data_IF_973546230937
#
_entry.id   IF_973546230937
#
_cell.length_a   1.000
_cell.length_b   1.000
_cell.length_c   1.000
_cell.angle_alpha   90.00
_cell.angle_beta   90.00
_cell.angle_gamma   90.00
#
_symmetry.space_group_name_H-M   'P 1'
#
loop_
_entity.id
_entity.type
_entity.pdbx_description
1 polymer ?
#
# COMPACT_ATOMS: atom_id res chain seq x y z
N UNK A 1 8.65 -18.34 -11.65
CA UNK A 1 7.89 -19.20 -11.88
C UNK A 1 6.56 -18.43 -10.57
N UNK A 2 5.08 -18.33 -11.15
CA UNK A 2 4.26 -18.50 -10.21
C UNK A 2 3.36 -19.80 -10.20
N UNK A 3 3.45 -20.37 -9.09
CA UNK A 3 2.55 -21.21 -8.52
C UNK A 3 1.06 -21.18 -8.42
N UNK A 4 0.32 -21.25 -9.54
CA UNK A 4 -0.80 -21.09 -9.77
C UNK A 4 -1.93 -22.07 -8.35
N UNK A 5 -2.72 -21.76 -7.78
CA UNK A 5 -3.37 -22.28 -6.57
C UNK A 5 -4.23 -23.95 -7.49
N UNK A 6 -3.66 -25.04 -6.96
CA UNK A 6 -4.35 -26.36 -7.52
C UNK A 6 -5.83 -26.27 -6.85
N UNK A 7 -6.64 -26.12 -7.62
CA UNK A 7 -8.33 -26.39 -7.61
C UNK A 7 -8.47 -27.92 -6.78
N UNK A 8 -9.14 -27.61 -5.61
CA UNK A 8 -9.99 -28.73 -4.72
C UNK A 8 -11.64 -28.27 -4.59
N UNK A 9 -12.20 -29.10 -5.74
CA UNK A 9 -13.68 -29.45 -5.86
C UNK A 9 -14.28 -29.32 -4.83
N UNK A 10 -15.15 -28.69 -4.36
CA UNK A 10 -17.12 -29.71 -3.36
C UNK A 10 -17.99 -28.63 -4.38
N UNK A 11 -18.74 -29.65 -3.58
CA UNK A 11 -20.41 -29.26 -4.26
C UNK A 11 -21.10 -28.99 -2.64
N UNK A 12 -21.64 -27.56 -2.95
CA UNK A 12 -23.11 -27.95 -2.24
C UNK A 12 -24.43 -26.67 -2.52
N UNK A 13 -25.31 -27.58 -2.53
CA UNK A 13 -26.71 -26.25 -2.86
C UNK A 13 -26.92 -25.99 -1.57
N UNK A 14 -27.76 -24.91 -1.18
CA UNK A 14 -29.10 -24.46 -0.73
C UNK A 14 -29.42 -22.68 -0.90
N UNK A 15 -30.41 -22.88 -0.82
CA UNK A 15 -31.74 -21.43 -1.12
C UNK A 15 -31.41 -20.69 -0.79
N UNK A 16 -31.59 -19.18 -1.35
CA UNK A 16 -32.85 -17.92 -1.12
C UNK A 16 -33.11 -17.83 0.07
N UNK A 17 -32.94 -16.29 0.79
CA UNK A 17 -33.64 -15.54 1.43
C UNK A 17 -33.55 -14.16 1.12
N UNK A 18 -34.62 -13.25 0.20
CA UNK A 18 -34.73 -12.19 0.55
C UNK A 18 -34.69 -11.12 1.32
N UNK A 19 -33.99 -10.28 1.41
CA UNK A 19 -34.68 -8.40 2.24
C UNK A 19 -34.54 -7.27 1.74
N UNK A 20 -35.40 -6.84 1.72
CA UNK A 20 -36.29 -5.91 1.53
C UNK A 20 -34.84 -4.54 1.35
N UNK A 21 -34.44 -3.27 0.73
CA UNK A 21 -33.76 -2.02 1.03
C UNK A 21 -35.02 -1.14 1.36
N UNK A 22 -34.71 -0.23 2.21
CA UNK A 22 -34.86 0.99 1.49
C UNK A 22 -34.39 2.19 1.31
N UNK A 23 -34.60 3.18 0.43
CA UNK A 23 -33.87 4.08 -0.40
C UNK A 23 -33.34 5.42 0.15
N UNK A 24 -32.81 5.39 -0.37
CA UNK A 24 -31.92 7.17 -0.91
C UNK A 24 -32.76 8.53 0.23
N UNK A 25 -32.17 8.98 0.88
CA UNK A 25 -32.14 10.94 0.93
C UNK A 25 -30.96 11.47 0.88
N UNK A 26 -31.02 12.11 -0.63
CA UNK A 26 -29.63 13.53 -0.79
C UNK A 26 -29.70 14.22 -0.03
N UNK A 27 -28.14 14.93 0.30
CA UNK A 27 -27.89 16.37 -0.05
C UNK A 27 -26.70 16.50 0.03
N UNK A 28 -25.79 17.37 -0.59
CA UNK A 28 -24.75 18.46 -0.62
C UNK A 28 -24.57 19.13 -1.94
N UNK A 29 -24.05 19.72 -2.02
CA UNK A 29 -22.50 20.78 -1.41
C UNK A 29 -22.63 22.04 -1.30
N UNK A 30 -21.51 22.96 -0.12
CA UNK A 30 -20.99 23.95 -1.06
C UNK A 30 -19.63 23.87 0.04
N UNK A 31 -18.56 23.72 -0.35
CA UNK A 31 -17.17 24.50 0.11
C UNK A 31 -17.00 25.61 1.04
N UNK A 32 -15.87 25.10 1.90
CA UNK A 32 -15.06 26.22 1.98
C UNK A 32 -13.64 25.66 2.63
N UNK A 33 -12.47 26.25 2.14
CA UNK A 33 -11.20 25.50 1.97
C UNK A 33 -10.86 25.67 3.51
N UNK A 34 -9.64 24.95 3.83
CA UNK A 34 -9.10 24.59 5.11
C UNK A 34 -7.21 24.02 5.03
N UNK A 35 -6.58 24.75 4.90
CA UNK A 35 -5.53 24.71 5.53
C UNK A 35 -5.36 24.27 7.18
N UNK A 36 -5.84 22.69 7.26
CA UNK A 36 -5.22 22.39 8.49
C UNK A 36 -4.57 22.53 9.41
N UNK A 37 -4.48 23.83 9.96
CA UNK A 37 -3.68 24.23 11.06
C UNK A 37 -3.78 23.54 11.98
N UNK A 38 -2.37 22.27 12.98
CA UNK A 38 -2.49 21.60 14.38
C UNK A 38 -3.08 22.44 15.00
N UNK A 39 -3.91 21.95 15.86
CA UNK A 39 -4.54 22.53 17.26
C UNK A 39 -4.64 21.83 17.98
N UNK A 40 -3.37 22.04 18.99
CA UNK A 40 -3.15 21.37 19.71
C UNK A 40 -4.44 21.41 21.06
N UNK A 41 -5.36 21.13 21.38
CA UNK A 41 -6.19 20.83 22.68
C UNK A 41 -5.93 20.33 24.25
N UNK A 42 -4.74 21.11 24.87
CA UNK A 42 -4.61 20.68 25.86
C UNK A 42 -4.93 20.63 27.24
N UNK A 43 -5.77 19.88 27.91
CA UNK A 43 -6.92 20.31 28.83
C UNK A 43 -5.73 19.61 30.03
N UNK A 44 -5.93 21.01 30.91
CA UNK A 44 -4.75 20.80 32.29
C UNK A 44 -5.73 20.61 33.35
N UNK A 45 -5.95 19.22 34.09
CA UNK A 45 -5.96 19.10 35.25
C UNK A 45 -5.03 17.59 35.75
N UNK A 46 -4.54 18.62 36.93
CA UNK A 46 -4.45 18.23 38.73
C UNK A 46 -3.38 16.78 38.66
N UNK A 47 -2.00 16.99 38.78
CA UNK A 47 -1.53 16.25 39.19
C UNK A 47 -1.61 15.59 40.67
N UNK A 48 -1.52 13.67 40.41
CA UNK A 48 -1.50 12.83 41.53
C UNK A 48 -0.05 11.86 40.92
N UNK A 49 0.12 11.49 41.78
CA UNK A 49 1.72 10.50 41.86
C UNK A 49 0.84 9.30 41.23
N UNK A 50 0.53 8.87 39.80
CA UNK A 50 0.85 7.79 38.79
C UNK A 50 1.83 7.67 38.20
N UNK A 51 3.06 6.61 38.92
CA UNK A 51 3.85 5.81 38.01
C UNK A 51 2.57 5.37 36.62
N UNK A 52 2.50 5.97 35.99
CA UNK A 52 2.40 5.89 34.31
C UNK A 52 2.57 4.65 33.84
N UNK A 53 1.70 3.90 34.18
CA UNK A 53 2.44 2.51 32.88
C UNK A 53 2.59 2.93 31.54
N UNK A 54 3.77 2.93 31.69
CA UNK A 54 3.79 3.62 29.70
C UNK A 54 3.41 1.99 29.05
N UNK A 55 2.03 2.88 27.91
CA UNK A 55 1.30 1.81 27.26
C UNK A 55 2.16 1.25 26.84
N UNK A 56 2.25 -0.13 26.73
CA UNK A 56 2.79 -1.65 26.04
C UNK A 56 2.63 -1.10 24.57
N UNK A 57 4.08 -1.21 24.22
CA UNK A 57 4.14 -1.21 22.56
C UNK A 57 4.58 -2.70 22.39
N UNK A 58 4.31 -4.00 22.65
CA UNK A 58 4.44 -5.17 22.40
C UNK A 58 6.42 -5.22 22.27
N UNK A 59 6.74 -4.96 23.29
CA UNK A 59 8.26 -4.80 24.05
C UNK A 59 9.62 -4.51 22.99
N UNK A 60 8.92 -4.49 21.84
CA UNK A 60 10.05 -4.31 20.38
C UNK A 60 10.09 -2.96 19.75
N UNK A 61 8.29 -2.63 19.77
CA UNK A 61 7.64 -1.22 18.81
C UNK A 61 8.06 0.19 19.75
N UNK A 62 8.47 1.05 19.45
CA UNK A 62 7.99 2.52 20.25
C UNK A 62 6.84 3.16 19.03
N UNK A 63 6.36 2.16 18.40
CA UNK A 63 4.52 3.26 17.76
C UNK A 63 4.23 1.94 16.70
N UNK A 64 3.00 2.02 17.22
CA UNK A 64 2.28 0.79 16.47
C UNK A 64 0.81 1.74 15.90
N UNK A 65 1.00 1.65 14.60
CA UNK A 65 -0.17 2.22 13.33
C UNK A 65 -1.12 1.48 13.16
N UNK A 66 -2.66 1.77 12.98
CA UNK A 66 -3.60 0.87 12.93
C UNK A 66 -4.38 1.78 11.58
N UNK A 67 -3.70 1.42 9.97
CA UNK A 67 -4.43 1.74 8.85
C UNK A 67 -5.86 1.01 9.00
N UNK A 68 -6.97 1.97 8.77
CA UNK A 68 -8.23 1.66 8.63
C UNK A 68 -9.31 2.78 7.74
N UNK A 69 -9.63 2.37 7.59
CA UNK A 69 -10.77 3.65 6.71
C UNK A 69 -11.57 3.82 7.81
N UNK A 70 -12.20 5.49 8.32
CA UNK A 70 -12.72 5.92 9.03
C UNK A 70 -14.43 5.41 8.89
N UNK A 71 -15.17 5.44 8.04
CA UNK A 71 -16.17 4.79 7.78
C UNK A 71 -16.56 3.22 8.82
N UNK A 72 -15.39 2.47 8.18
CA UNK A 72 -15.51 1.09 8.93
C UNK A 72 -14.83 1.18 10.14
N UNK A 73 -16.33 1.56 11.39
CA UNK A 73 -16.07 1.42 12.42
C UNK A 73 -16.83 0.10 12.74
N UNK A 74 -17.20 -0.77 12.07
CA UNK A 74 -17.15 -2.06 12.45
C UNK A 74 -15.64 -2.87 13.06
N UNK A 75 -14.86 -2.60 12.11
CA UNK A 75 -13.53 -3.10 12.22
C UNK A 75 -12.91 -1.82 13.28
N UNK A 76 -13.10 -1.10 13.22
CA UNK A 76 -12.45 -0.08 14.83
C UNK A 76 -12.95 -0.62 15.94
N UNK A 77 -14.07 -1.11 16.07
CA UNK A 77 -14.60 -1.49 17.23
C UNK A 77 -13.72 -2.60 17.57
N UNK A 78 -13.57 -3.80 16.48
CA UNK A 78 -13.27 -5.12 16.99
C UNK A 78 -11.56 -4.88 17.25
N UNK A 79 -10.96 -3.94 16.25
CA UNK A 79 -9.73 -3.49 16.80
C UNK A 79 -9.72 -3.11 18.40
N UNK A 80 -10.61 -2.06 18.82
CA UNK A 80 -10.60 -1.74 20.57
C UNK A 80 -10.40 -2.96 21.16
N UNK A 81 -10.47 -3.97 20.65
CA UNK A 81 -11.26 -5.16 21.77
C UNK A 81 -10.12 -5.87 21.67
N UNK A 82 -9.37 -6.30 20.31
CA UNK A 82 -7.91 -6.17 20.22
C UNK A 82 -6.66 -5.61 21.35
N UNK A 83 -6.82 -4.12 21.00
CA UNK A 83 -6.52 -3.40 21.50
C UNK A 83 -6.41 -3.75 23.32
N UNK A 84 -7.31 -3.62 23.62
CA UNK A 84 -7.78 -4.13 25.47
C UNK A 84 -6.99 -5.32 25.80
N UNK A 85 -7.75 -6.21 24.97
CA UNK A 85 -7.48 -7.41 25.36
C UNK A 85 -5.57 -7.82 25.70
N UNK A 86 -5.00 -7.35 24.91
CA UNK A 86 -3.39 -7.08 24.42
C UNK A 86 -2.38 -6.48 25.42
N UNK A 87 -3.57 -5.54 26.06
CA UNK A 87 -3.01 -4.37 27.03
C UNK A 87 -2.12 -3.35 26.05
N UNK A 88 -2.28 -3.16 24.48
CA UNK A 88 -1.38 -2.71 23.40
C UNK A 88 -1.99 -1.17 23.37
N UNK A 89 -0.80 -0.31 23.05
CA UNK A 89 -1.89 1.33 22.33
C UNK A 89 -1.05 1.13 20.76
N UNK A 90 -2.18 1.83 20.16
CA UNK A 90 -1.48 2.19 18.83
C UNK A 90 -2.58 3.47 18.34
N UNK A 91 -2.16 4.47 17.14
CA UNK A 91 -2.67 5.15 16.70
C UNK A 91 -3.28 5.09 15.35
N UNK A 92 -4.55 5.45 15.01
CA UNK A 92 -5.02 4.85 14.16
C UNK A 92 -4.51 6.37 12.94
N UNK A 93 -4.30 5.50 11.37
CA UNK A 93 -4.26 6.41 10.37
C UNK A 93 -5.03 6.32 9.76
N UNK A 94 -5.93 7.72 9.37
CA UNK A 94 -7.26 7.09 8.31
C UNK A 94 -6.76 7.03 6.86
N UNK A 95 -7.06 5.86 6.49
CA UNK A 95 -6.82 5.18 5.34
C UNK A 95 -7.82 6.26 3.87
N UNK A 96 -7.26 6.02 3.07
CA UNK A 96 -8.28 6.65 1.86
C UNK A 96 -9.29 5.74 0.93
N UNK A 97 -10.19 6.03 0.85
CA UNK A 97 -11.05 5.36 0.33
C UNK A 97 -11.17 5.28 -1.40
N UNK A 98 -11.64 4.13 -2.00
CA UNK A 98 -11.29 4.03 -3.46
C UNK A 98 -12.12 5.27 -4.19
N UNK A 99 -12.57 5.65 -3.79
CA UNK A 99 -13.78 6.60 -4.53
C UNK A 99 -12.93 8.14 -4.22
N UNK A 100 -11.78 8.08 -3.59
CA UNK A 100 -11.24 9.45 -3.26
C UNK A 100 -10.74 10.10 -4.12
N UNK A 101 -10.72 11.48 -4.75
CA UNK A 101 -10.12 12.03 -5.97
C UNK A 101 -9.08 12.14 -5.99
N UNK A 102 -8.01 12.10 -5.11
CA UNK A 102 -6.71 11.78 -5.08
C UNK A 102 -6.41 10.35 -5.82
N UNK A 103 -6.84 8.96 -5.98
CA UNK A 103 -7.13 8.01 -6.20
C UNK A 103 -7.73 7.98 -7.98
N UNK A 104 -8.61 8.64 -8.31
CA UNK A 104 -8.64 8.75 -9.31
C UNK A 104 -7.78 10.03 -10.68
N UNK A 105 -7.17 10.65 -9.52
CA UNK A 105 -5.94 11.58 -10.17
C UNK A 105 -4.69 10.37 -10.51
N UNK A 106 -4.77 9.88 -9.70
CA UNK A 106 -2.93 9.27 -9.58
C UNK A 106 -3.36 7.93 -10.88
N UNK A 107 -4.74 7.13 -10.59
CA UNK A 107 -5.42 6.04 -11.97
C UNK A 107 -5.22 7.34 -13.24
N UNK A 108 -5.05 8.44 -13.42
CA UNK A 108 -5.10 8.93 -14.70
C UNK A 108 -3.66 9.54 -15.04
N UNK A 109 -2.67 9.43 -14.31
CA UNK A 109 -1.56 9.68 -14.30
C UNK A 109 -0.63 8.45 -14.83
N UNK A 110 -1.29 7.29 -14.08
CA UNK A 110 -0.54 6.14 -14.37
C UNK A 110 -0.81 5.53 -15.80
N UNK A 111 -2.23 6.29 -16.35
CA UNK A 111 -2.42 5.42 -17.45
C UNK A 111 -1.67 6.61 -18.57
N UNK A 112 -1.77 7.98 -18.31
CA UNK A 112 -0.90 8.74 -19.48
C UNK A 112 0.55 7.94 -19.32
N UNK A 113 0.94 7.67 -18.62
CA UNK A 113 2.20 7.46 -18.18
C UNK A 113 2.79 6.08 -19.10
N UNK A 114 1.90 5.20 -19.32
CA UNK A 114 1.48 4.21 -19.81
C UNK A 114 1.76 4.34 -20.93
N UNK A 115 0.80 5.06 -21.75
CA UNK A 115 0.40 5.69 -22.97
C UNK A 115 1.49 6.10 -23.87
N UNK A 116 1.93 7.10 -23.13
CA UNK A 116 3.56 7.71 -23.40
C UNK A 116 4.70 6.65 -23.68
N UNK A 117 4.70 5.55 -22.92
CA UNK A 117 5.63 4.84 -22.81
C UNK A 117 5.72 3.79 -23.90
N UNK A 118 4.40 3.26 -24.25
CA UNK A 118 3.56 2.46 -25.20
C UNK A 118 4.18 3.09 -26.66
N UNK A 119 3.66 4.54 -27.03
CA UNK A 119 3.67 5.07 -27.82
C UNK A 119 5.46 5.55 -28.41
N UNK A 120 6.49 5.96 -27.18
CA UNK A 120 7.26 5.90 -27.93
C UNK A 120 8.13 4.73 -28.19
N UNK A 121 7.92 3.32 -27.60
CA UNK A 121 8.45 2.06 -28.02
C UNK A 121 7.92 2.27 -29.69
N UNK A 122 7.10 2.84 -30.34
CA UNK A 122 6.61 2.40 -31.48
C UNK A 122 7.80 3.23 -33.02
N UNK A 123 7.47 4.36 -32.35
CA UNK A 123 8.12 5.25 -32.96
C UNK A 123 9.85 4.66 -33.18
N UNK A 124 9.94 3.62 -32.27
CA UNK A 124 11.78 3.26 -32.71
C UNK A 124 12.02 2.22 -33.59
N UNK A 125 12.63 2.64 -34.56
CA UNK A 125 13.19 1.78 -36.17
C UNK A 125 11.95 1.36 -36.90
N UNK A 126 11.60 2.15 -37.63
CA UNK A 126 11.04 1.77 -39.30
C UNK A 126 11.98 0.97 -39.78
N UNK A 127 13.44 1.25 -39.81
CA UNK A 127 14.45 0.74 -40.61
C UNK A 127 14.84 -1.22 -40.20
N UNK A 128 14.21 -1.59 -39.16
CA UNK A 128 14.81 -2.71 -39.03
C UNK A 128 13.63 -3.80 -39.23
N UNK A 129 12.13 -3.96 -40.23
CA UNK A 129 11.54 -4.48 -40.16
C UNK A 129 10.85 -5.61 -41.07
N UNK A 130 12.37 -5.59 -41.85
CA UNK A 130 11.70 -6.57 -43.14
C UNK A 130 12.29 -7.81 -43.08
N UNK A 131 12.78 -8.43 -41.31
CA UNK A 131 12.68 -9.87 -41.30
C UNK A 131 12.22 -10.92 -40.92
N UNK A 132 10.88 -10.43 -39.94
CA UNK A 132 10.47 -10.99 -38.90
C UNK A 132 8.77 -11.85 -39.71
N UNK A 133 9.20 -12.73 -40.65
CA UNK A 133 7.96 -13.34 -40.74
C UNK A 133 7.60 -15.00 -39.61
N UNK A 134 6.58 -14.59 -39.01
CA UNK A 134 5.19 -15.50 -38.86
C UNK A 134 6.23 -16.98 -38.10
N UNK A 135 6.53 -16.75 -36.61
CA UNK A 135 6.53 -18.16 -35.77
C UNK A 135 5.07 -18.45 -35.35
N UNK A 136 4.60 -19.02 -35.22
CA UNK A 136 2.94 -19.25 -34.46
C UNK A 136 3.64 -19.57 -33.09
N UNK A 137 4.80 -19.87 -32.63
CA UNK A 137 5.17 -19.87 -31.27
C UNK A 137 5.21 -18.01 -30.93
N UNK A 138 4.25 -17.11 -30.86
CA UNK A 138 3.96 -16.14 -30.18
C UNK A 138 4.89 -15.90 -29.10
N UNK A 139 5.70 -15.48 -28.56
CA UNK A 139 6.36 -15.47 -27.46
C UNK A 139 6.25 -13.93 -27.04
N UNK A 140 4.84 -14.25 -26.41
CA UNK A 140 4.00 -12.73 -25.76
C UNK A 140 4.51 -11.82 -25.54
N UNK A 141 4.74 -10.96 -26.17
CA UNK A 141 5.71 -9.85 -26.62
C UNK A 141 5.21 -8.67 -25.54
N UNK A 142 5.98 -8.70 -24.36
CA UNK A 142 6.03 -7.83 -23.45
C UNK A 142 6.73 -6.37 -23.50
N UNK A 143 6.07 -5.40 -23.55
CA UNK A 143 6.73 -3.79 -23.51
C UNK A 143 7.39 -4.22 -22.77
N UNK A 144 9.03 -3.65 -23.17
CA UNK A 144 9.95 -4.55 -22.65
C UNK A 144 10.77 -3.33 -21.75
N UNK A 145 9.93 -2.53 -21.81
CA UNK A 145 10.69 -0.91 -20.90
C UNK A 145 11.10 -1.50 -19.42
N UNK A 146 12.57 -2.10 -18.97
CA UNK A 146 12.43 -2.22 -17.51
C UNK A 146 12.73 -0.48 -16.79
N UNK A 147 12.39 -0.87 -15.40
CA UNK A 147 12.75 0.51 -14.74
C UNK A 147 14.25 0.71 -14.35
N UNK A 148 14.33 2.20 -14.60
CA UNK A 148 16.08 2.49 -14.28
C UNK A 148 16.07 3.23 -12.97
N UNK A 149 16.35 2.24 -11.83
CA UNK A 149 16.78 2.96 -10.54
C UNK A 149 17.86 3.64 -10.43
N UNK A 150 17.55 4.10 -9.29
CA UNK A 150 18.59 4.55 -8.64
C UNK A 150 20.19 3.69 -8.18
N UNK A 151 21.24 4.33 -8.04
CA UNK A 151 21.99 3.35 -8.07
C UNK A 151 22.12 3.30 -6.70
N UNK A 152 22.79 1.89 -6.18
CA UNK A 152 22.38 1.02 -5.04
C UNK A 152 23.47 2.35 -3.88
N UNK A 153 24.38 3.13 -4.53
CA UNK A 153 24.89 3.97 -3.36
C UNK A 153 24.31 5.21 -3.23
N UNK A 154 23.39 5.99 -4.34
CA UNK A 154 22.79 7.35 -3.89
C UNK A 154 21.74 6.78 -3.41
N UNK A 155 21.38 5.38 -3.64
CA UNK A 155 19.81 5.14 -2.66
C UNK A 155 20.14 5.09 -1.40
N UNK A 156 21.51 4.21 -0.76
CA UNK A 156 21.69 4.08 0.48
C UNK A 156 22.08 5.47 1.23
N UNK A 157 22.65 6.59 0.59
CA UNK A 157 22.99 7.96 0.80
C UNK A 157 21.63 8.82 1.04
N UNK A 158 20.49 8.75 0.53
CA UNK A 158 18.98 9.23 1.14
C UNK A 158 18.97 8.24 2.21
N UNK A 159 18.60 6.83 2.05
CA UNK A 159 18.04 6.36 3.28
C UNK A 159 18.74 6.70 4.61
N UNK A 160 19.96 6.68 4.47
CA UNK A 160 20.79 7.41 5.67
C UNK A 160 20.93 8.28 6.27
N UNK A 161 20.04 9.34 5.46
CA UNK A 161 20.18 10.88 5.23
C UNK A 161 19.31 11.07 6.65
N UNK A 162 19.37 12.28 7.48
CA UNK A 162 18.34 12.55 8.26
C UNK A 162 17.48 13.61 7.82
N UNK A 163 17.82 14.31 6.76
CA UNK A 163 16.68 15.08 6.25
C UNK A 163 15.38 14.45 5.38
N UNK A 164 14.31 14.76 6.09
CA UNK A 164 13.29 14.05 4.82
C UNK A 164 13.67 13.71 3.40
N UNK A 165 12.91 12.37 3.16
CA UNK A 165 13.08 12.35 1.93
C UNK A 165 12.39 12.88 0.86
N UNK A 166 12.83 14.24 0.08
CA UNK A 166 12.53 15.01 -0.86
C UNK A 166 11.17 14.91 -1.81
N UNK A 167 10.95 15.49 -2.40
CA UNK A 167 9.59 15.51 -2.96
C UNK A 167 9.99 14.17 -4.29
N UNK A 168 9.19 13.53 -5.07
CA UNK A 168 9.03 12.78 -6.11
C UNK A 168 8.04 12.92 -6.75
N UNK A 169 8.38 13.16 -8.05
CA UNK A 169 7.11 13.49 -9.46
C UNK A 169 5.70 12.94 -9.03
N UNK A 170 5.44 11.12 -8.46
CA UNK A 170 4.73 10.41 -8.17
C UNK A 170 4.00 11.39 -6.95
N UNK A 171 4.37 12.07 -5.57
CA UNK A 171 3.99 12.29 -4.81
C UNK A 171 2.70 13.22 -5.30
N UNK A 172 2.78 14.75 -6.93
CA UNK A 172 2.12 15.63 -6.94
C UNK A 172 0.98 14.40 -7.89
N UNK A 173 1.13 13.52 -8.04
CA UNK A 173 -0.27 12.21 -8.99
C UNK A 173 -1.35 12.62 -8.10
N UNK A 174 -1.38 12.62 -7.42
CA UNK A 174 -2.71 13.00 -6.18
C UNK A 174 -3.43 14.19 -6.37
N UNK A 175 -2.51 15.27 -7.08
CA UNK A 175 -2.91 16.43 -7.22
C UNK A 175 -4.01 16.21 -8.66
N UNK A 176 -4.40 17.26 -8.57
CA UNK A 176 -5.46 17.79 -10.49
C UNK A 176 -5.10 17.82 -11.36
N UNK A 177 -5.01 17.14 -12.09
CA UNK A 177 -3.94 16.99 -13.86
C UNK A 177 -4.85 18.63 -14.17
N UNK A 178 -3.23 19.55 -14.37
CA UNK A 178 -4.13 20.81 -14.49
C UNK A 178 -4.70 20.66 -15.90
N UNK A 179 -6.11 21.10 -15.71
CA UNK A 179 -7.35 21.36 -17.66
C UNK A 179 -6.35 21.26 -18.71
N UNK A 180 -5.73 20.48 -19.43
CA UNK A 180 -5.39 21.15 -20.74
C UNK A 180 -6.25 22.02 -21.87
N UNK A 181 -7.24 22.08 -21.15
CA UNK A 181 -8.39 22.93 -21.95
C UNK A 181 -8.39 24.48 -21.22
N UNK A 182 -7.66 24.87 -20.56
CA UNK A 182 -7.86 26.83 -20.37
C UNK A 182 -6.92 27.32 -20.56
N UNK A 183 -5.95 26.97 -20.98
CA UNK A 183 -5.10 28.08 -21.37
C UNK A 183 -5.47 28.42 -22.94
N UNK A 184 -6.79 29.18 -22.55
CA UNK A 184 -7.17 29.81 -23.64
C UNK A 184 -6.75 31.65 -23.19
N UNK A 185 -5.80 31.85 -23.79
CA UNK A 185 -4.91 33.10 -23.79
C UNK A 185 -5.99 34.23 -23.87
N UNK A 186 -5.95 35.05 -22.50
CA UNK A 186 -7.21 35.78 -22.52
C UNK A 186 -7.58 36.28 -23.86
N UNK A 187 -8.75 36.28 -24.67
CA UNK A 187 -8.72 37.13 -26.07
C UNK A 187 -8.33 38.74 -25.55
N UNK A 188 -7.53 38.99 -25.53
CA UNK A 188 -7.64 40.78 -26.00
C UNK A 188 -8.29 41.18 -27.06
N UNK A 189 -9.53 41.60 -26.52
CA UNK A 189 -10.60 42.17 -27.39
C UNK A 189 -10.43 43.68 -28.03
N UNK A 190 -10.11 43.39 -29.12
CA UNK A 190 -10.41 45.09 -29.84
C UNK A 190 -12.30 45.12 -29.86
N UNK A 191 -12.12 46.35 -29.28
CA UNK A 191 -13.53 46.50 -29.34
C UNK A 191 -13.67 47.15 -30.95
N UNK A 192 -14.42 46.42 -32.24
CA UNK A 192 -14.92 47.26 -32.97
C UNK A 192 -16.72 46.77 -32.55
N UNK A 193 -17.21 48.10 -32.72
CA UNK A 193 -18.46 48.18 -33.03
C UNK A 193 -18.81 48.25 -34.32
N UNK A 194 -20.09 47.36 -34.86
CA UNK A 194 -21.29 47.37 -35.86
C UNK A 194 -22.14 47.41 -35.20
N UNK A 195 -23.25 48.64 -35.61
CA UNK A 195 -24.30 49.12 -35.23
C UNK A 195 -25.01 48.42 -36.38
N UNK A 196 -25.85 47.62 -36.79
CA UNK A 196 -26.90 47.57 -37.83
C UNK A 196 -27.63 46.17 -38.20
N UNK A 197 -29.18 46.03 -38.18
CA UNK A 197 -29.62 45.27 -38.83
C UNK A 197 -30.36 44.24 -37.71
N UNK A 198 -31.98 44.45 -37.71
CA UNK A 198 -32.74 43.62 -37.66
C UNK A 198 -33.55 42.60 -39.14
N UNK A 199 -33.55 41.26 -38.16
CA UNK A 199 -34.13 40.48 -39.49
C UNK A 199 -34.34 39.52 -38.47
N UNK A 200 -35.87 39.18 -38.35
CA UNK A 200 -36.69 38.30 -37.86
C UNK A 200 -37.21 36.84 -38.87
N UNK A 201 -36.66 35.88 -39.15
CA UNK A 201 -37.08 34.44 -39.08
C UNK A 201 -36.04 33.65 -39.76
N UNK A 202 -35.31 33.05 -39.09
CA UNK A 202 -35.06 31.42 -39.33
C UNK A 202 -35.29 30.59 -38.14
N UNK A 203 -36.30 30.07 -38.06
CA UNK A 203 -36.64 28.41 -37.53
C UNK A 203 -35.34 27.85 -37.72
N UNK A 204 -34.26 27.53 -37.35
CA UNK A 204 -33.54 26.73 -37.54
C UNK A 204 -33.90 25.26 -36.40
N UNK A 205 -34.05 24.13 -37.05
CA UNK A 205 -34.37 22.66 -36.45
C UNK A 205 -33.38 22.55 -35.67
N UNK A 206 -33.24 21.97 -34.21
CA UNK A 206 -32.00 21.24 -33.65
C UNK A 206 -31.17 20.42 -34.34
N UNK A 207 -30.04 20.57 -34.41
CA UNK A 207 -29.11 19.48 -34.83
C UNK A 207 -29.84 18.01 -34.18
N UNK A 208 -30.01 16.91 -34.82
CA UNK A 208 -29.80 15.88 -33.96
C UNK A 208 -28.63 15.83 -33.85
N UNK A 209 -28.26 15.76 -31.93
CA UNK A 209 -27.42 15.78 -30.95
C UNK A 209 -27.32 14.63 -30.74
N UNK A 210 -27.40 13.12 -31.52
CA UNK A 210 -27.17 11.64 -31.38
C UNK A 210 -25.66 11.57 -31.40
N UNK A 211 -24.67 12.45 -32.46
CA UNK A 211 -23.52 11.56 -32.51
C UNK A 211 -21.89 12.22 -31.39
N UNK A 212 -22.47 12.90 -30.54
CA UNK A 212 -21.57 13.36 -29.30
C UNK A 212 -21.32 12.57 -28.09
N UNK A 213 -22.14 11.47 -28.26
CA UNK A 213 -22.02 10.77 -26.87
C UNK A 213 -21.24 8.96 -27.37
N UNK A 214 -20.77 8.96 -28.23
CA UNK A 214 -20.45 7.35 -28.46
C UNK A 214 -19.64 7.10 -28.13
N UNK A 215 -18.54 8.40 -27.85
CA UNK A 215 -16.97 7.75 -27.62
C UNK A 215 -16.75 8.31 -26.26
N UNK A 216 -17.38 7.60 -25.28
CA UNK A 216 -16.94 6.92 -23.88
C UNK A 216 -16.44 6.06 -24.70
N UNK A 217 -14.90 6.38 -24.90
CA UNK A 217 -13.65 5.61 -25.14
C UNK A 217 -13.71 4.26 -24.14
N UNK A 218 -14.05 3.29 -24.03
CA UNK A 218 -14.12 2.21 -22.97
C UNK A 218 -12.81 1.65 -22.43
N UNK A 219 -11.95 2.54 -21.59
CA UNK A 219 -10.81 2.80 -21.34
C UNK A 219 -10.46 1.85 -20.70
N UNK A 220 -9.58 0.71 -20.92
CA UNK A 220 -9.44 -0.91 -20.74
C UNK A 220 -8.77 -0.47 -19.16
N UNK A 221 -9.50 -1.65 -18.28
CA UNK A 221 -8.90 -1.62 -16.69
C UNK A 221 -7.15 -1.59 -16.81
N UNK A 222 -6.62 -1.03 -15.92
CA UNK A 222 -5.05 -1.14 -15.52
C UNK A 222 -4.63 -2.48 -15.40
N UNK A 223 -3.44 -2.58 -15.55
CA UNK A 223 -3.28 -4.49 -15.03
C UNK A 223 -1.97 -4.38 -14.28
N UNK A 224 -1.69 -4.97 -13.28
CA UNK A 224 -0.44 -4.92 -12.12
C UNK A 224 0.69 -5.53 -13.10
N UNK A 225 1.68 -4.77 -12.88
CA UNK A 225 3.21 -5.59 -13.37
C UNK A 225 3.69 -6.81 -12.49
N UNK A 226 4.13 -7.83 -13.53
CA UNK A 226 4.14 -8.80 -12.88
C UNK A 226 5.54 -9.19 -12.58
N UNK A 227 7.00 -8.54 -13.04
CA UNK A 227 8.22 -8.44 -13.31
C UNK A 227 8.43 -7.22 -13.04
N UNK A 228 10.10 -6.69 -13.10
CA UNK A 228 10.77 -5.72 -13.45
C UNK A 228 10.12 -4.42 -14.62
N UNK A 229 8.84 -4.63 -14.85
CA UNK A 229 8.70 -3.93 -16.32
C UNK A 229 7.82 -2.56 -15.52
N UNK A 230 7.29 -1.48 -16.04
CA UNK A 230 6.31 -0.24 -15.55
C UNK A 230 4.93 -0.55 -16.01
N UNK A 231 4.58 -1.67 -17.08
CA UNK A 231 3.17 -2.04 -17.16
C UNK A 231 2.87 -3.40 -16.92
N UNK A 232 1.45 -3.98 -16.97
CA UNK A 232 1.28 -4.85 -16.85
C UNK A 232 1.11 -5.75 -18.20
N UNK A 233 0.56 -6.64 -18.21
CA UNK A 233 0.42 -7.13 -19.72
C UNK A 233 -1.61 -6.25 -19.78
N UNK A 234 -1.49 -6.25 -21.17
CA UNK A 234 -2.84 -5.74 -21.99
C UNK A 234 -3.70 -6.60 -21.39
N UNK A 235 -4.77 -5.70 -20.92
CA UNK A 235 -6.07 -6.20 -20.47
C UNK A 235 -6.95 -7.18 -21.26
N UNK A 236 -7.18 -8.53 -20.43
CA UNK A 236 -8.22 -9.31 -21.58
C UNK A 236 -9.37 -9.92 -20.78
N UNK A 237 -10.51 -9.81 -21.13
CA UNK A 237 -12.21 -10.10 -20.64
C UNK A 237 -11.43 -11.34 -18.90
N UNK A 238 -10.45 -11.83 -19.97
CA UNK A 238 -9.85 -13.08 -18.61
C UNK A 238 -8.79 -12.79 -17.51
N UNK A 239 -9.02 -11.60 -17.43
CA UNK A 239 -7.17 -11.19 -16.47
C UNK A 239 -7.91 -11.63 -15.20
N UNK A 240 -6.97 -12.34 -14.35
CA UNK A 240 -7.54 -12.35 -13.48
C UNK A 240 -7.38 -10.85 -11.99
N UNK A 241 -8.46 -10.86 -11.18
CA UNK A 241 -8.83 -9.90 -10.17
C UNK A 241 -7.58 -9.62 -9.85
N UNK A 242 -6.47 -10.28 -9.26
CA UNK A 242 -5.70 -9.76 -8.72
C UNK A 242 -4.29 -9.16 -9.64
N UNK A 243 -4.40 -9.35 -10.79
CA UNK A 243 -3.59 -8.56 -12.23
C UNK A 243 -4.80 -7.66 -12.18
N UNK A 244 -5.64 -6.93 -11.96
CA UNK A 244 -5.86 -5.47 -12.42
C UNK A 244 -5.49 -4.63 -10.91
N UNK A 245 -4.99 -3.61 -11.76
CA UNK A 245 -4.72 -2.50 -10.81
C UNK A 245 -6.31 -1.60 -10.41
N UNK A 246 -7.27 -1.84 -9.34
CA UNK A 246 -8.42 -1.59 -9.41
C UNK A 246 -7.54 0.07 -8.47
N UNK A 247 -8.73 0.95 -8.34
CA UNK A 247 -8.68 2.19 -7.45
C UNK A 247 -8.72 1.69 -6.50
N UNK A 248 -9.39 0.53 -5.59
CA UNK A 248 -9.18 0.17 -4.12
C UNK A 248 -7.49 -0.35 -3.73
N UNK A 249 -7.03 -0.83 -5.12
CA UNK A 249 -5.64 -1.26 -4.50
C UNK A 249 -4.68 0.11 -4.75
N UNK A 250 -4.71 0.82 -5.80
CA UNK A 250 -4.10 2.41 -5.95
C UNK A 250 -4.77 3.12 -4.53
N UNK A 251 -5.62 3.03 -3.42
CA UNK A 251 -5.73 3.41 -2.24
C UNK A 251 -5.51 2.74 -1.14
N UNK A 252 -5.36 1.61 -1.29
CA UNK A 252 -4.64 0.55 -0.42
C UNK A 252 -2.98 1.33 -0.09
N UNK A 253 -2.22 1.09 -1.65
CA UNK A 253 -1.10 1.72 -1.79
C UNK A 253 -0.80 3.49 -1.16
N UNK A 254 -1.84 4.08 -1.48
CA UNK A 254 -1.67 5.25 -1.30
C UNK A 254 -1.50 5.43 -0.11
N UNK A 255 -2.95 4.93 0.71
CA UNK A 255 -2.62 4.75 2.58
C UNK A 255 -1.71 4.32 3.29
N UNK A 256 -0.85 3.38 2.74
CA UNK A 256 -0.01 2.93 3.28
C UNK A 256 1.59 3.95 2.68
N UNK A 257 1.56 4.55 1.91
CA UNK A 257 2.53 5.39 1.49
C UNK A 257 2.51 6.67 2.35
N UNK A 258 1.21 7.00 2.63
CA UNK A 258 0.95 8.02 4.15
C UNK A 258 1.59 7.57 5.28
N UNK A 259 1.75 6.61 5.81
CA UNK A 259 2.29 5.82 7.27
C UNK A 259 3.68 5.71 6.74
N UNK A 260 3.90 5.61 5.83
CA UNK A 260 5.48 5.24 5.30
C UNK A 260 6.33 6.85 5.56
N UNK A 261 5.63 7.94 4.90
CA UNK A 261 6.02 9.54 5.06
C UNK A 261 5.79 9.45 6.61
N UNK A 262 5.51 9.29 7.32
CA UNK A 262 4.81 10.08 8.74
C UNK A 262 6.36 9.25 9.43
N UNK A 263 6.52 7.49 9.00
CA UNK A 263 7.99 7.00 9.96
C UNK A 263 9.08 7.50 9.21
N UNK A 264 9.25 8.12 7.93
CA UNK A 264 10.30 8.42 7.38
C UNK A 264 11.22 9.80 7.49
N UNK A 265 9.87 10.50 7.79
CA UNK A 265 9.90 11.99 8.05
C UNK A 265 10.38 12.17 9.78
N UNK A 266 9.89 11.42 10.32
CA UNK A 266 10.17 11.27 12.04
C UNK A 266 11.81 11.48 12.23
N UNK A 267 11.97 12.41 12.83
CA UNK A 267 13.27 13.56 12.96
C UNK A 267 13.19 13.87 14.59
N UNK A 268 12.50 12.90 14.93
CA UNK A 268 12.01 13.54 16.29
C UNK A 268 12.89 12.51 17.55
N UNK A 269 14.34 13.46 17.38
CA UNK A 269 15.73 12.62 18.38
C UNK A 269 16.04 11.70 17.74
N UNK A 270 17.18 11.81 17.34
CA UNK A 270 18.53 10.90 17.18
C UNK A 270 18.62 11.64 19.17
N UNK A 271 18.59 10.01 19.28
CA UNK A 271 18.47 10.58 21.04
C UNK A 271 19.55 11.29 21.54
N UNK A 272 19.81 11.92 22.05
CA UNK A 272 20.33 13.56 22.56
C UNK A 272 21.49 12.91 22.91
N UNK A 273 23.02 12.60 22.13
CA UNK A 273 24.31 11.57 22.02
C UNK A 273 25.29 12.51 22.84
N UNK A 274 24.26 13.27 23.65
CA UNK A 274 25.52 14.01 24.47
C UNK A 274 26.73 12.74 25.35
N UNK A 275 27.43 12.31 24.35
CA UNK A 275 28.24 11.34 24.17
C UNK A 275 29.48 11.44 25.15
N UNK A 276 29.93 11.68 26.47
CA UNK A 276 30.64 12.02 27.57
C UNK A 276 31.45 10.85 27.96
N UNK A 277 30.63 9.74 27.91
CA UNK A 277 31.45 8.21 28.07
C UNK A 277 31.40 7.45 27.02
N UNK A 278 32.59 7.00 26.59
CA UNK A 278 33.36 6.04 25.96
C UNK A 278 32.90 4.47 26.91
N UNK A 279 31.64 4.18 26.78
CA UNK A 279 31.62 2.72 27.00
C UNK A 279 30.01 2.00 26.91
N UNK A 280 29.72 1.93 25.50
CA UNK A 280 29.08 1.07 24.95
C UNK A 280 28.53 0.96 23.71
N UNK A 281 29.23 0.21 22.91
CA UNK A 281 28.96 0.30 21.66
C UNK A 281 27.80 -0.70 21.07
N UNK A 282 26.62 -0.60 21.89
CA UNK A 282 25.57 -1.95 21.99
C UNK A 282 24.05 -1.32 22.09
N UNK A 283 23.82 -1.62 20.63
CA UNK A 283 22.66 -1.51 19.45
C UNK A 283 22.27 -0.07 19.58
N UNK A 284 22.24 1.05 18.53
CA UNK A 284 21.49 1.97 17.94
C UNK A 284 20.37 0.96 17.75
N UNK A 285 19.28 1.24 18.63
CA UNK A 285 17.89 0.49 18.64
C UNK A 285 17.18 1.42 17.83
N UNK A 286 17.01 0.55 16.69
CA UNK A 286 16.03 1.37 15.45
C UNK A 286 14.33 1.51 16.16
N UNK A 287 14.48 2.90 15.60
CA UNK A 287 12.79 2.94 15.86
C UNK A 287 11.74 2.10 15.45
N UNK A 288 11.57 1.40 15.99
CA UNK A 288 10.80 -0.09 15.38
C UNK A 288 9.38 0.58 15.21
N UNK A 289 8.51 0.56 14.13
CA UNK A 289 7.12 0.62 13.97
C UNK A 289 6.45 -0.18 13.41
N UNK A 290 5.27 -0.58 14.30
CA UNK A 290 4.39 -1.65 13.09
C UNK A 290 3.58 -1.05 12.71
N UNK A 291 2.94 -0.89 11.85
CA UNK A 291 1.69 -1.35 10.85
C UNK A 291 0.99 -1.84 11.01
N UNK A 292 -0.72 -2.13 11.32
CA UNK A 292 -1.59 -3.05 11.36
C UNK A 292 -2.72 -2.64 9.97
N UNK A 293 -3.39 -3.88 9.16
CA UNK A 293 -4.18 -3.52 9.10
C UNK A 293 -5.44 -3.36 10.05
N UNK A 294 -6.69 -3.07 9.51
CA UNK A 294 -7.93 -3.20 10.66
C UNK A 294 -9.02 -4.36 11.10
N UNK A 295 -8.29 -5.23 10.19
CA UNK A 295 -8.99 -6.86 9.70
C UNK A 295 -8.52 -8.02 10.23
N UNK A 296 -7.42 -7.73 11.65
CA UNK A 296 -6.51 -8.74 12.12
C UNK A 296 -7.29 -9.39 13.46
N UNK A 297 -6.42 -10.49 13.32
CA UNK A 297 -5.97 -11.22 14.53
C UNK A 297 -4.85 -11.13 15.05
N UNK A 298 -4.28 -11.66 16.08
CA UNK A 298 -2.86 -11.71 17.18
C UNK A 298 -2.90 -12.75 17.78
N UNK A 299 -2.06 -13.47 17.98
CA UNK A 299 -1.34 -14.14 19.52
C UNK A 299 -1.30 -13.46 20.68
N UNK A 300 -2.14 -14.13 21.27
CA UNK A 300 -2.54 -13.59 22.78
C UNK A 300 -0.98 -13.46 23.42
N UNK A 301 -0.06 -14.27 22.88
CA UNK A 301 1.20 -14.03 23.64
C UNK A 301 2.06 -13.16 22.60
N UNK A 302 1.86 -12.59 21.51
CA UNK A 302 2.57 -11.88 20.47
C UNK A 302 4.35 -10.75 21.23
N UNK A 303 3.39 -10.42 23.04
CA UNK A 303 4.61 -9.51 23.09
C UNK A 303 6.18 -10.93 23.61
N UNK A 304 5.70 -11.22 23.67
CA UNK A 304 6.84 -12.75 24.14
C UNK A 304 7.17 -13.29 23.13
N UNK A 305 6.70 -13.58 21.84
CA UNK A 305 7.21 -14.30 20.94
C UNK A 305 8.33 -13.55 20.57
N UNK A 306 7.54 -12.00 19.80
CA UNK A 306 8.27 -10.99 19.45
C UNK A 306 9.56 -10.61 20.26
N UNK A 307 9.85 -10.63 21.71
CA UNK A 307 10.94 -10.50 22.69
C UNK A 307 11.52 -11.58 22.34
N UNK A 308 11.65 -12.57 22.06
CA UNK A 308 12.05 -13.80 21.51
C UNK A 308 13.01 -13.80 20.58
N UNK A 309 12.21 -13.69 19.56
CA UNK A 309 13.14 -13.41 18.65
C UNK A 309 13.15 -12.29 17.86
N UNK A 310 13.01 -11.32 18.12
CA UNK A 310 13.76 -9.76 17.49
C UNK A 310 15.27 -9.72 17.57
N UNK A 311 16.06 -10.21 18.35
CA UNK A 311 17.50 -10.08 19.15
C UNK A 311 18.12 -10.45 17.69
N UNK A 312 17.19 -12.02 17.25
CA UNK A 312 17.93 -12.49 15.90
C UNK A 312 18.28 -11.78 15.01
N UNK A 313 17.29 -10.74 14.33
CA UNK A 313 17.55 -9.89 13.45
C UNK A 313 18.85 -9.06 13.00
N UNK A 314 19.47 -9.14 11.86
CA UNK A 314 20.73 -8.38 11.72
C UNK A 314 20.96 -7.11 11.63
N UNK A 315 21.79 -6.37 11.71
CA UNK A 315 21.90 -5.10 11.87
C UNK A 315 21.55 -4.64 10.42
N UNK A 316 20.80 -3.36 10.71
CA UNK A 316 20.07 -2.63 9.61
C UNK A 316 19.33 -3.48 8.29
N UNK A 317 18.02 -4.03 9.51
CA UNK A 317 16.89 -4.91 8.90
C UNK A 317 16.03 -3.54 8.20
N UNK A 318 15.57 -3.84 6.99
CA UNK A 318 14.04 -2.95 6.99
C UNK A 318 12.90 -2.89 7.06
N UNK A 319 12.59 -4.53 6.83
CA UNK A 319 10.75 -4.58 7.18
C UNK A 319 10.92 -6.43 7.48
N UNK A 320 9.85 -6.43 8.90
CA UNK A 320 9.81 -7.93 8.94
C UNK A 320 8.10 -7.97 8.93
N UNK A 321 7.87 -9.07 8.38
CA UNK A 321 6.37 -9.24 8.30
C UNK A 321 5.95 -10.34 9.51
N UNK A 322 4.98 -9.77 9.93
CA UNK A 322 4.59 -10.51 11.58
C UNK A 322 3.15 -11.24 10.62
N UNK A 323 2.82 -11.02 9.86
CA UNK A 323 2.40 -12.19 8.51
C UNK A 323 2.18 -11.54 7.21
N UNK A 324 1.73 -13.32 6.94
CA UNK A 324 1.88 -12.58 5.14
C UNK A 324 1.21 -13.96 4.43
N UNK A 325 0.49 -13.99 3.36
CA UNK A 325 0.14 -14.85 2.50
C UNK A 325 0.34 -15.39 1.24
N UNK A 326 0.22 -15.97 0.85
CA UNK A 326 0.41 -16.67 -0.19
C UNK A 326 1.84 -16.94 -0.72
N UNK A 327 3.01 -17.28 0.18
CA UNK A 327 4.27 -17.52 0.20
C UNK A 327 5.01 -18.71 1.14
N UNK A 328 5.74 -19.19 1.04
CA UNK A 328 6.57 -20.27 1.65
C UNK A 328 7.66 -19.34 2.32
N UNK A 329 7.45 -18.40 3.58
CA UNK A 329 8.28 -17.82 4.10
C UNK A 329 9.64 -18.42 4.61
N UNK A 330 9.16 -20.41 4.75
CA UNK A 330 10.39 -20.81 5.56
C UNK A 330 11.24 -21.48 4.74
N UNK A 331 11.44 -20.76 3.06
CA UNK A 331 12.06 -21.28 1.88
C UNK A 331 13.49 -21.37 2.58
N UNK A 332 13.81 -19.82 3.35
CA UNK A 332 15.78 -19.65 3.88
C UNK A 332 15.11 -20.63 5.02
N UNK A 333 16.69 -20.86 5.43
CA UNK A 333 16.57 -20.82 6.82
C UNK A 333 16.31 -20.34 7.93
N UNK A 334 15.60 -20.50 9.17
CA UNK A 334 15.62 -20.01 10.44
C UNK A 334 16.67 -19.05 10.87
N UNK A 335 16.63 -17.48 11.08
CA UNK A 335 17.92 -17.09 12.01
C UNK A 335 18.15 -17.82 13.56
N UNK A 336 19.53 -18.24 13.70
CA UNK A 336 19.78 -18.22 14.94
C UNK A 336 19.53 -17.42 16.29
N UNK A 337 18.79 -17.44 17.18
CA UNK A 337 18.16 -16.64 18.10
C UNK A 337 19.86 -16.55 18.84
N UNK A 338 20.45 -15.52 19.16
CA UNK A 338 21.32 -15.31 20.05
C UNK A 338 20.80 -16.43 21.32
N UNK A 339 21.88 -17.22 22.31
CA UNK A 339 21.31 -18.29 23.53
C UNK A 339 20.49 -17.07 24.34
N UNK A 340 19.30 -17.08 24.42
CA UNK A 340 18.53 -15.95 25.64
C UNK A 340 18.62 -17.35 26.71
N UNK A 341 19.33 -17.99 27.34
CA UNK A 341 18.97 -18.91 28.31
C UNK A 341 18.97 -18.41 29.63
N UNK A 342 18.92 -17.36 29.74
CA UNK A 342 18.62 -16.73 31.16
C UNK A 342 17.01 -17.00 31.68
N UNK A 343 16.45 -17.63 31.11
CA UNK A 343 15.28 -17.99 31.56
C UNK A 343 14.16 -19.11 31.01
N UNK A 344 14.57 -19.50 29.55
CA UNK A 344 13.71 -20.88 29.32
C UNK A 344 14.20 -21.98 29.35
N UNK A 345 13.27 -22.77 29.98
CA UNK A 345 13.71 -24.35 30.19
C UNK A 345 13.92 -25.31 29.41
N UNK A 346 15.08 -25.69 29.10
CA UNK A 346 15.82 -26.44 28.28
C UNK A 346 14.67 -27.45 27.74
N UNK A 347 14.21 -27.47 26.46
CA UNK A 347 13.25 -27.91 25.79
C UNK A 347 11.74 -27.28 25.52
N UNK A 348 11.89 -26.14 26.04
CA UNK A 348 10.00 -25.18 25.55
C UNK A 348 10.59 -25.19 24.50
N UNK A 349 9.70 -25.04 22.94
CA UNK A 349 9.82 -25.20 21.53
C UNK A 349 9.56 -23.59 21.48
N UNK A 350 10.28 -23.41 20.61
CA UNK A 350 10.41 -21.72 19.66
C UNK A 350 8.69 -21.71 19.00
N UNK A 351 7.83 -21.45 19.48
CA UNK A 351 6.69 -21.22 18.98
C UNK A 351 6.43 -20.49 18.02
N UNK A 352 7.57 -19.55 17.11
CA UNK A 352 7.50 -18.74 16.23
C UNK A 352 9.19 -18.44 15.77
N UNK A 353 9.62 -18.63 14.60
CA UNK A 353 11.22 -18.30 14.15
C UNK A 353 11.01 -17.10 13.26
N UNK A 354 12.28 -16.63 13.17
CA UNK A 354 12.76 -15.64 12.02
C UNK A 354 13.44 -16.23 10.93
N UNK A 355 12.82 -15.68 9.84
CA UNK A 355 13.90 -16.34 8.15
C UNK A 355 13.54 -15.25 7.35
N UNK A 356 14.90 -15.17 6.69
CA UNK A 356 14.94 -14.19 5.77
C UNK A 356 13.47 -14.42 4.83
N UNK A 357 12.73 -13.14 4.37
CA UNK A 357 11.58 -13.15 3.11
C UNK A 357 12.37 -13.53 1.96
N UNK A 358 11.20 -14.55 1.42
CA UNK A 358 11.05 -14.50 -0.08
C UNK A 358 10.29 -14.33 -0.39
N UNK A 359 9.11 -13.89 -0.86
CA UNK A 359 8.35 -13.03 -1.90
C UNK A 359 6.52 -13.06 -0.82
N UNK A 360 6.67 -12.57 0.39
CA UNK A 360 5.31 -12.00 1.32
C UNK A 360 4.39 -11.31 0.42
N UNK A 361 3.22 -11.76 0.50
CA UNK A 361 2.05 -11.13 -0.05
C UNK A 361 1.47 -10.43 1.25
N UNK A 362 0.77 -10.08 0.59
CA UNK A 362 -0.31 -9.52 2.45
C UNK A 362 0.14 -8.29 2.77
N UNK A 363 -0.54 -6.91 3.52
CA UNK A 363 0.40 -6.26 4.25
C UNK A 363 -0.49 -5.86 5.74
N UNK A 364 -1.67 -7.22 6.57
CA UNK A 364 -2.12 -6.66 7.49
C UNK A 364 -1.56 -6.86 8.88
N UNK A 365 0.46 -6.96 8.51
CA UNK A 365 0.78 -6.98 10.06
C UNK A 365 2.08 -6.65 9.42
N UNK A 366 3.24 -5.75 9.49
CA UNK A 366 4.02 -5.91 9.57
C UNK A 366 5.37 -4.64 10.43
N UNK A 367 6.27 -4.90 10.77
CA UNK A 367 7.38 -3.84 11.38
C UNK A 367 8.35 -3.07 10.58
N UNK A 368 8.73 -1.77 10.57
CA UNK A 368 9.91 -1.05 9.74
C UNK A 368 10.81 -0.65 11.12
N UNK A 369 11.68 -0.60 10.08
CA UNK A 369 12.92 0.37 11.14
C UNK A 369 12.73 1.61 10.30
N UNK A 370 13.20 2.20 10.80
CA UNK A 370 13.16 3.89 10.21
C UNK A 370 14.04 3.86 9.01
N UNK A 371 14.99 3.29 8.54
CA UNK A 371 15.92 3.15 7.44
C UNK A 371 14.94 2.15 6.20
N UNK A 372 14.49 1.36 7.06
CA UNK A 372 13.40 -0.09 6.06
C UNK A 372 12.41 1.20 5.52
N UNK A 373 11.97 2.16 6.48
CA UNK A 373 10.62 3.04 5.85
C UNK A 373 11.15 3.98 5.13
N UNK A 374 12.33 4.88 5.22
CA UNK A 374 12.58 5.22 3.62
C UNK A 374 13.12 4.65 2.70
N UNK A 375 13.76 3.62 3.02
CA UNK A 375 13.95 2.84 1.64
C UNK A 375 12.80 2.24 1.03
N UNK A 376 11.98 1.98 1.56
CA UNK A 376 10.27 1.60 0.75
C UNK A 376 9.72 3.09 0.30
N UNK A 377 9.88 4.20 1.19
CA UNK A 377 9.26 5.29 0.64
C UNK A 377 10.13 5.72 -0.61
N UNK A 378 11.33 5.70 -0.69
CA UNK A 378 11.85 5.99 -2.27
C UNK A 378 11.87 5.08 -3.40
N UNK A 379 11.50 3.66 -2.97
CA UNK A 379 11.39 2.80 -4.29
C UNK A 379 9.69 2.88 -4.80
N UNK A 380 8.65 3.13 -3.70
CA UNK A 380 7.20 3.41 -4.04
C UNK A 380 6.83 4.21 -4.62
N UNK A 381 7.82 5.62 -4.69
CA UNK A 381 7.40 7.10 -5.23
C UNK A 381 8.49 6.67 -6.58
N UNK A 382 9.23 6.59 -6.69
CA UNK A 382 9.76 6.19 -8.11
C UNK A 382 8.95 5.89 -9.47
N UNK A 383 8.85 7.25 -10.46
CA UNK A 383 7.61 7.35 -10.82
C UNK A 383 7.32 5.96 -11.75
N UNK A 384 8.52 5.39 -12.27
CA UNK A 384 8.60 4.06 -13.35
C UNK A 384 8.13 3.00 -12.42
N UNK A 385 7.94 2.81 -11.01
CA UNK A 385 7.21 1.56 -10.39
C UNK A 385 6.59 1.88 -9.24
N UNK A 386 6.08 3.28 -9.05
CA UNK A 386 4.65 4.02 -8.38
C UNK A 386 3.59 3.34 -9.11
N UNK A 387 3.26 2.52 -8.60
CA UNK A 387 1.78 2.11 -8.71
C UNK A 387 1.58 1.22 -10.09
N UNK A 388 2.76 0.85 -10.08
CA UNK A 388 3.39 -0.05 -11.44
C UNK A 388 2.02 -1.48 -11.22
N UNK A 389 2.10 -1.69 -9.53
CA UNK A 389 1.07 -2.91 -9.43
C UNK A 389 0.16 -3.06 -8.26
N UNK A 390 -0.16 -4.10 -7.57
CA UNK A 390 -0.60 -4.01 -6.11
C UNK A 390 0.03 -3.78 -4.98
N UNK A 391 0.24 -3.12 -3.99
CA UNK A 391 1.03 -3.03 -2.87
C UNK A 391 2.01 -3.66 -2.50
N UNK A 392 0.77 -5.08 -1.98
CA UNK A 392 1.63 -6.33 -1.71
C UNK A 392 2.55 -7.19 -2.80
N UNK A 393 1.79 -7.30 -4.15
CA UNK A 393 2.91 -7.29 -5.18
C UNK A 393 4.38 -6.00 -5.30
N UNK A 394 4.03 -5.21 -4.99
CA UNK A 394 5.35 -4.25 -4.82
C UNK A 394 5.80 -4.68 -3.66
N UNK A 395 6.03 -4.93 -2.53
CA UNK A 395 6.85 -5.60 -1.39
C UNK A 395 7.31 -6.43 -1.66
N UNK A 396 6.53 -7.97 -2.20
CA UNK A 396 6.72 -9.06 -2.84
C UNK A 396 7.82 -8.96 -3.29
N UNK A 397 8.00 -8.09 -4.61
CA UNK A 397 8.98 -7.99 -5.90
C UNK A 397 9.71 -7.44 -5.22
N UNK A 398 9.70 -6.03 -4.52
CA UNK A 398 11.05 -5.76 -3.41
C UNK A 398 12.36 -6.41 -2.97
N UNK A 399 11.15 -7.59 -1.97
CA UNK A 399 11.91 -8.41 -1.66
C UNK A 399 12.42 -9.01 -2.23
N UNK A 400 11.73 -9.90 -3.52
CA UNK A 400 12.91 -11.08 -4.01
C UNK A 400 13.54 -10.39 -5.09
N UNK A 401 13.89 -9.01 -5.17
CA UNK A 401 14.78 -8.37 -6.35
C UNK A 401 16.11 -7.97 -5.16
N UNK A 402 16.14 -8.22 -3.98
CA UNK A 402 16.95 -7.56 -3.23
C UNK A 402 17.10 -6.70 -2.47
N UNK A 403 16.04 -5.58 -2.66
CA UNK A 403 16.06 -4.27 -2.57
C UNK A 403 15.36 -4.18 -1.28
N UNK A 404 14.91 -5.11 -0.72
CA UNK A 404 14.79 -5.02 0.92
C UNK A 404 15.40 -5.83 1.37
N UNK A 405 15.87 -5.71 2.71
CA UNK A 405 16.60 -6.68 3.21
C UNK A 405 15.17 -7.04 4.41
N UNK A 406 14.30 -8.37 3.93
CA UNK A 406 13.03 -8.40 4.13
C UNK A 406 12.91 -9.45 5.49
N UNK A 407 12.57 -9.77 6.29
CA UNK A 407 12.28 -11.27 7.10
C UNK A 407 10.59 -11.65 7.67
N UNK A 408 10.56 -12.61 8.00
CA UNK A 408 9.12 -12.70 8.04
C UNK A 408 8.79 -14.28 9.13
N UNK A 409 7.98 -13.98 9.88
CA UNK A 409 7.85 -14.48 11.24
C UNK A 409 7.14 -16.16 11.07
N UNK A 410 7.68 -16.66 11.24
CA UNK A 410 6.85 -18.38 10.94
C UNK A 410 6.93 -19.51 12.10
N UNK A 411 5.76 -19.66 12.34
CA UNK A 411 4.34 -19.57 12.12
C UNK A 411 3.98 -17.78 12.11
N UNK A 412 3.14 -17.36 11.34
CA UNK A 412 2.75 -15.65 11.36
C UNK A 412 2.03 -15.64 12.68
N UNK A 413 2.73 -14.50 13.31
CA UNK A 413 2.02 -13.45 15.19
C UNK A 413 0.83 -12.88 14.50
N UNK A 414 0.48 -12.42 13.40
CA UNK A 414 -1.17 -12.12 13.12
C UNK A 414 -1.25 -12.70 11.88
N UNK A 415 -2.59 -12.68 11.85
CA UNK A 415 -3.40 -13.08 10.41
C UNK A 415 -4.61 -12.29 10.09
N UNK A 416 -4.58 -12.16 8.64
CA UNK A 416 -5.93 -11.64 8.42
C UNK A 416 -7.55 -12.44 8.50
N UNK A 417 -8.08 -11.34 9.16
CA UNK A 417 -9.18 -12.15 9.25
C UNK A 417 -10.48 -12.17 8.10
N UNK A 418 -11.13 -13.13 7.98
CA UNK A 418 -12.04 -13.52 6.92
C UNK A 418 -13.24 -13.43 7.28
N UNK A 419 -14.10 -12.41 8.12
CA UNK A 419 -15.68 -12.37 8.87
C UNK A 419 -16.20 -11.49 8.10
N UNK A 420 -15.88 -10.31 6.78
CA UNK A 420 -16.48 -9.66 6.35
C UNK A 420 -16.05 -9.54 4.90
N UNK A 421 -16.77 -8.89 3.98
CA UNK A 421 -16.11 -8.52 2.34
C UNK A 421 -14.85 -7.71 2.63
N UNK A 422 -13.89 -8.07 1.79
CA UNK A 422 -12.46 -6.97 1.35
C UNK A 422 -12.99 -5.87 0.61
N UNK A 423 -12.01 -4.71 1.14
CA UNK A 423 -12.59 -3.41 0.45
C UNK A 423 -11.53 -3.47 -0.83
N UNK A 424 -10.31 -4.46 -1.27
CA UNK A 424 -9.55 -3.82 -2.24
C UNK A 424 -9.98 -5.27 -3.38
N UNK A 425 -10.07 -6.58 -2.68
CA UNK A 425 -10.09 -7.45 -3.67
C UNK A 425 -11.71 -7.73 -3.56
N UNK A 426 -13.09 -8.16 -4.03
CA UNK A 426 -14.15 -8.85 -3.66
C UNK A 426 -13.77 -10.05 -4.38
N UNK A 427 -12.59 -10.46 -5.38
CA UNK A 427 -12.37 -11.65 -5.80
C UNK A 427 -13.93 -12.56 -6.22
N UNK A 428 -14.23 -13.40 -6.36
CA UNK A 428 -15.87 -14.03 -7.19
C UNK A 428 -16.80 -13.94 -6.03
N UNK A 429 -16.61 -14.07 -5.06
CA UNK A 429 -17.41 -14.29 -3.31
C UNK A 429 -17.50 -13.08 -2.51
N UNK A 430 -16.98 -11.71 -2.36
CA UNK A 430 -17.06 -10.54 -2.24
C UNK A 430 -15.55 -10.13 -1.06
N UNK A 431 -15.11 -11.81 -0.47
CA UNK A 431 -14.20 -12.20 0.60
C UNK A 431 -12.74 -12.03 0.28
N UNK A 432 -12.66 -12.15 -0.91
CA UNK A 432 -10.74 -11.72 -1.29
C UNK A 432 -10.52 -13.17 -1.67
N UNK A 433 -9.44 -13.27 -1.17
CA UNK A 433 -8.74 -14.67 -1.64
C UNK A 433 -8.93 -15.65 -0.45
N UNK A 434 -9.11 -17.22 -0.85
CA UNK A 434 -9.07 -18.39 -0.15
C UNK A 434 -8.26 -18.59 0.93
N UNK A 435 -7.07 -18.39 0.61
CA UNK A 435 -5.68 -18.89 1.52
C UNK A 435 -5.99 -18.36 2.78
N UNK A 436 -5.16 -19.18 4.06
CA UNK A 436 -5.62 -18.95 5.65
C UNK A 436 -4.65 -19.33 6.41
N UNK A 437 -4.38 -18.74 7.39
CA UNK A 437 -3.14 -19.06 8.34
C UNK A 437 -3.94 -18.99 9.19
N UNK A 438 -3.32 -19.61 10.42
CA UNK A 438 -4.18 -20.02 11.64
C UNK A 438 -3.21 -19.72 12.88
N UNK A 439 -3.71 -19.01 14.22
CA UNK A 439 -3.13 -18.59 15.13
C UNK A 439 -3.47 -19.83 15.64
N UNK A 440 -2.08 -20.02 17.05
CA UNK A 440 -2.22 -21.22 18.04
C UNK A 440 -3.14 -20.85 18.76
N UNK A 441 -3.41 -19.65 19.00
CA UNK A 441 -4.03 -19.04 20.39
C UNK A 441 -4.64 -17.34 20.18
N UNK A 442 -4.78 -17.39 18.92
CA UNK A 442 -5.49 -15.75 18.51
C UNK A 442 -6.28 -15.42 19.62
N UNK A 443 -6.82 -13.76 19.70
CA UNK A 443 -7.86 -13.21 20.35
C UNK A 443 -9.04 -13.78 20.25
N UNK A 444 -9.43 -13.54 19.15
CA UNK A 444 -10.89 -13.80 18.41
C UNK A 444 -11.34 -15.41 18.02
N UNK A 445 -10.15 -16.44 18.44
CA UNK A 445 -10.50 -17.53 18.36
C UNK A 445 -9.68 -18.50 17.10
N UNK A 446 -9.76 -19.57 16.97
CA UNK A 446 -8.85 -20.22 16.18
C UNK A 446 -9.68 -20.76 14.54
#
# INVERSE_FOLDING_TARGET
MFFGPQSFGTTSVFDGIRYRTPSAGTESPALNVMRVAFTNTQTQTTNMNESLDKPRLLGIASRIYVVSLPRRTDRRVAMERLRQTLDVNWTYVDAVHSDDTAVGNIIEHVRNLREELEASSVTGSADDIEHVLISEDAEETWPSQELHWLSDPELESLVLSNSPPGTSESDDWSLPVPDAENESLPDTGSPYYDLSGDDPSIYTEPPDDENIRSSENTRHPLTCAIRNYVTGRSWVPSTPAYMILSPAKVACWFSHLQVLRLIADDTASPATWNNTDNQSKETQNDDVTIILEDDIDMERDIEERLKTVWSALPPQWDIVFLGHCWSNESTYPALPVPDINAGRRAGDPIQTALHPSFAPKCTHAYALSRTGARRLLLHLRHPQFAYSRAYDQALAWLVLSGRLKAFSLVPSVAVQRKVDGSDIDAGRSGLGSPWRESLMNGVFGS
#
